data_IF_716757598596
#
_entry.id   IF_716757598596
#
_cell.length_a   1.000
_cell.length_b   1.000
_cell.length_c   1.000
_cell.angle_alpha   90.00
_cell.angle_beta   90.00
_cell.angle_gamma   90.00
#
_symmetry.space_group_name_H-M   'P 1'
#
loop_
_entity.id
_entity.type
_entity.pdbx_description
1 polymer ?
#
# COMPACT_ATOMS: atom_id res chain seq x y z
N UNK A 1 -4.34 32.74 26.77
CA UNK A 1 -5.22 31.94 25.79
C UNK A 1 -4.44 30.48 25.32
N UNK A 2 -5.07 30.20 26.29
CA UNK A 2 -4.94 28.11 25.91
C UNK A 2 -4.98 27.43 24.33
N UNK A 3 -4.42 26.74 23.86
CA UNK A 3 -4.81 26.73 22.41
C UNK A 3 -5.07 24.89 23.07
N UNK A 4 -6.51 25.18 22.75
CA UNK A 4 -6.73 23.53 22.82
C UNK A 4 -6.67 22.78 21.32
N UNK A 5 -5.62 22.00 22.29
CA UNK A 5 -5.04 20.89 21.06
C UNK A 5 -6.66 20.29 21.04
N UNK A 6 -7.49 20.68 19.96
CA UNK A 6 -8.93 19.35 19.97
C UNK A 6 -8.04 17.85 19.05
N UNK A 7 -7.85 17.20 19.91
CA UNK A 7 -8.05 15.91 19.10
C UNK A 7 -9.04 15.27 18.03
N UNK A 8 -8.68 15.59 16.87
CA UNK A 8 -9.25 15.13 15.73
C UNK A 8 -9.39 14.00 15.53
N UNK A 9 -10.86 13.31 16.64
CA UNK A 9 -11.02 11.94 16.39
C UNK A 9 -10.89 11.03 15.14
N UNK A 10 -10.27 10.39 15.01
CA UNK A 10 -9.87 9.60 13.27
C UNK A 10 -11.10 9.03 12.97
N UNK A 11 -11.65 9.47 11.79
CA UNK A 11 -13.03 8.94 11.39
C UNK A 11 -12.92 7.66 10.66
N UNK A 12 -13.30 6.36 11.60
CA UNK A 12 -13.39 5.33 11.40
C UNK A 12 -14.53 4.81 10.29
N UNK A 13 -13.91 3.89 9.41
CA UNK A 13 -14.81 2.99 7.89
C UNK A 13 -14.78 1.89 7.79
N UNK A 14 -15.36 1.32 7.84
CA UNK A 14 -15.23 -0.35 7.78
C UNK A 14 -16.01 -0.67 6.75
N UNK A 15 -15.27 -1.31 5.72
CA UNK A 15 -15.72 -2.38 4.55
C UNK A 15 -17.02 -3.01 4.62
N UNK A 16 -18.10 -2.76 3.54
CA UNK A 16 -19.56 -3.71 3.94
C UNK A 16 -18.28 -5.12 3.63
N UNK A 17 -19.31 -6.54 4.56
CA UNK A 17 -18.28 -7.15 4.18
C UNK A 17 -19.70 -8.37 3.62
N UNK A 18 -20.70 -8.18 3.27
CA UNK A 18 -21.79 -8.61 2.48
C UNK A 18 -21.42 -8.61 0.68
N UNK A 19 -20.80 -7.84 0.13
CA UNK A 19 -20.39 -7.38 -1.16
C UNK A 19 -19.59 -8.29 -1.40
N UNK A 20 -18.42 -8.53 -0.08
CA UNK A 20 -17.22 -9.01 -0.40
C UNK A 20 -17.54 -10.52 -0.03
N UNK A 21 -18.03 -10.98 0.62
CA UNK A 21 -18.77 -12.56 0.53
C UNK A 21 -19.35 -13.34 -0.45
N UNK A 22 -20.53 -12.47 -1.24
CA UNK A 22 -20.92 -12.43 -2.66
C UNK A 22 -19.66 -12.83 -3.83
N UNK A 23 -18.61 -12.34 -3.60
CA UNK A 23 -17.57 -12.01 -4.46
C UNK A 23 -16.95 -13.36 -3.70
N UNK A 24 -16.92 -13.73 -2.51
CA UNK A 24 -15.74 -15.35 -2.59
C UNK A 24 -16.53 -16.28 -2.59
N UNK A 25 -17.77 -16.45 -2.68
CA UNK A 25 -18.94 -17.77 -2.90
C UNK A 25 -19.08 -17.94 -4.44
N UNK A 26 -18.76 -17.05 -5.43
CA UNK A 26 -18.95 -16.58 -6.66
C UNK A 26 -17.44 -17.22 -7.09
N UNK A 27 -16.29 -16.56 -6.48
CA UNK A 27 -15.53 -17.40 -6.99
C UNK A 27 -14.88 -18.93 -6.73
N UNK A 28 -15.80 -19.39 -5.65
CA UNK A 28 -15.26 -20.61 -4.77
C UNK A 28 -16.17 -20.98 -5.52
N UNK A 29 -17.35 -20.59 -6.50
CA UNK A 29 -18.55 -21.76 -6.98
C UNK A 29 -19.60 -22.28 -6.37
N UNK A 30 -19.43 -21.58 -4.99
CA UNK A 30 -20.20 -21.68 -3.93
C UNK A 30 -21.91 -21.47 -4.06
N UNK A 31 -23.19 -21.96 -3.30
CA UNK A 31 -23.98 -21.94 -3.53
C UNK A 31 -24.45 -20.36 -2.68
N UNK A 32 -25.79 -19.80 -3.20
CA UNK A 32 -25.71 -18.32 -2.49
C UNK A 32 -26.17 -18.82 -1.06
N UNK A 33 -25.44 -17.46 -0.08
CA UNK A 33 -25.98 -17.86 1.09
C UNK A 33 -26.86 -17.45 1.62
N UNK A 34 -27.97 -18.12 2.70
CA UNK A 34 -28.99 -18.13 3.07
C UNK A 34 -28.88 -17.65 4.67
N UNK A 35 -29.37 -16.58 4.15
CA UNK A 35 -29.79 -15.75 5.24
C UNK A 35 -30.55 -15.65 6.33
N UNK A 36 -30.79 -16.25 7.72
CA UNK A 36 -31.98 -16.59 8.86
C UNK A 36 -31.79 -15.68 10.38
N UNK A 37 -32.53 -15.22 10.74
CA UNK A 37 -32.98 -14.91 12.00
C UNK A 37 -33.10 -15.52 12.91
N UNK A 38 -32.28 -15.75 14.15
CA UNK A 38 -32.00 -17.02 15.01
C UNK A 38 -32.96 -16.40 16.27
N UNK A 39 -32.57 -15.08 16.10
CA UNK A 39 -33.62 -14.49 17.83
C UNK A 39 -34.15 -13.07 17.39
N UNK A 40 -35.04 -12.78 17.24
CA UNK A 40 -35.80 -11.11 16.93
C UNK A 40 -35.64 -10.66 18.38
N UNK A 41 -36.03 -11.03 19.47
CA UNK A 41 -35.63 -10.43 20.37
C UNK A 41 -33.80 -10.06 21.08
N UNK A 42 -32.92 -10.44 20.31
CA UNK A 42 -31.91 -10.00 20.53
C UNK A 42 -31.42 -9.30 19.24
N UNK A 43 -32.14 -9.54 18.12
CA UNK A 43 -31.84 -8.92 16.65
C UNK A 43 -30.34 -9.95 16.07
N UNK A 44 -30.83 -11.27 16.93
CA UNK A 44 -29.67 -12.07 16.68
C UNK A 44 -29.81 -12.92 15.06
N UNK A 45 -28.75 -12.78 13.79
CA UNK A 45 -29.29 -13.04 12.85
C UNK A 45 -27.86 -14.25 12.50
N UNK A 46 -28.02 -15.06 11.54
CA UNK A 46 -26.64 -16.07 10.82
C UNK A 46 -27.02 -15.78 9.35
N UNK A 47 -25.58 -16.31 8.81
CA UNK A 47 -25.67 -16.68 7.57
C UNK A 47 -25.21 -18.53 7.43
N UNK A 48 -25.61 -18.81 6.45
CA UNK A 48 -25.70 -20.30 6.41
C UNK A 48 -24.58 -20.32 4.56
N UNK A 49 -23.79 -20.47 4.24
CA UNK A 49 -22.71 -20.90 3.62
C UNK A 49 -22.94 -22.39 2.46
N UNK A 50 -23.47 -22.85 1.67
CA UNK A 50 -23.16 -24.30 1.52
C UNK A 50 -22.16 -24.76 0.31
N UNK A 51 -21.71 -25.46 0.17
CA UNK A 51 -20.64 -25.73 -1.19
C UNK A 51 -21.46 -26.53 -1.77
N UNK A 52 -20.69 -26.81 -3.16
CA UNK A 52 -21.48 -27.45 -4.15
C UNK A 52 -20.93 -29.05 -4.26
N UNK A 53 -20.28 -29.47 -3.27
CA UNK A 53 -19.85 -30.28 -3.03
C UNK A 53 -20.13 -31.68 -1.99
N UNK A 54 -20.55 -31.00 -1.31
CA UNK A 54 -21.56 -31.81 -0.36
C UNK A 54 -22.70 -31.21 0.73
N UNK A 55 -23.44 -31.88 1.73
CA UNK A 55 -24.61 -31.78 2.07
C UNK A 55 -24.02 -30.71 3.41
N UNK A 56 -22.79 -30.48 3.52
CA UNK A 56 -22.38 -29.82 4.86
C UNK A 56 -22.75 -28.27 4.54
N UNK A 57 -23.54 -27.59 5.20
CA UNK A 57 -23.64 -25.92 5.38
C UNK A 57 -22.56 -25.43 6.80
N UNK A 58 -22.22 -24.57 6.16
CA UNK A 58 -21.01 -23.46 7.15
C UNK A 58 -21.98 -22.64 7.62
N UNK A 59 -22.12 -22.68 8.99
CA UNK A 59 -22.84 -21.37 9.53
C UNK A 59 -22.41 -20.37 10.23
N UNK A 60 -22.54 -19.42 10.44
CA UNK A 60 -22.23 -18.07 10.91
C UNK A 60 -22.57 -17.35 11.30
N UNK A 61 -23.26 -17.27 13.20
CA UNK A 61 -23.71 -16.19 13.82
C UNK A 61 -22.64 -15.17 14.01
N UNK A 62 -23.88 -14.44 14.08
CA UNK A 62 -23.80 -12.82 14.21
C UNK A 62 -23.36 -12.64 15.10
N UNK A 63 -24.33 -13.31 16.38
CA UNK A 63 -24.84 -12.87 17.41
C UNK A 63 -25.59 -11.75 17.95
N UNK A 64 -25.90 -11.40 19.24
CA UNK A 64 -26.56 -10.39 19.62
C UNK A 64 -26.27 -8.83 19.19
N UNK A 65 -27.29 -7.64 18.72
CA UNK A 65 -26.67 -6.53 18.34
C UNK A 65 -28.09 -5.76 18.34
N UNK A 66 -27.65 -4.40 18.30
CA UNK A 66 -29.11 -3.01 18.30
C UNK A 66 -29.65 -3.55 16.66
N UNK A 67 -29.28 -3.73 15.87
CA UNK A 67 -30.16 -3.99 14.50
C UNK A 67 -29.51 -5.05 14.26
N UNK A 68 -31.02 -5.32 13.59
CA UNK A 68 -30.55 -7.01 12.81
C UNK A 68 -29.52 -6.54 11.78
N UNK A 69 -29.49 -5.44 11.14
CA UNK A 69 -28.12 -5.51 10.31
C UNK A 69 -26.77 -5.69 10.50
N UNK A 70 -26.64 -5.28 12.52
CA UNK A 70 -25.35 -5.36 12.61
C UNK A 70 -25.06 -6.74 13.07
N UNK A 71 -25.72 -8.01 13.27
CA UNK A 71 -25.87 -9.15 13.05
C UNK A 71 -25.63 -9.40 12.35
N UNK A 72 -26.50 -8.97 10.97
CA UNK A 72 -26.00 -9.66 9.58
C UNK A 72 -24.62 -9.20 9.59
N UNK A 73 -23.88 -7.95 9.62
CA UNK A 73 -22.49 -7.65 9.58
C UNK A 73 -21.56 -8.30 10.04
N UNK A 74 -21.82 -8.67 10.99
CA UNK A 74 -21.14 -9.73 11.62
C UNK A 74 -20.74 -10.94 11.90
N UNK A 75 -22.09 -11.42 10.97
CA UNK A 75 -22.49 -13.02 10.44
C UNK A 75 -21.35 -12.69 9.14
N UNK A 76 -21.18 -11.97 8.87
CA UNK A 76 -20.64 -11.94 7.12
C UNK A 76 -19.08 -12.27 7.29
N UNK A 77 -18.73 -10.59 8.40
CA UNK A 77 -17.16 -10.42 8.71
C UNK A 77 -16.85 -12.36 9.55
N UNK A 78 -17.39 -12.66 10.10
CA UNK A 78 -17.00 -13.92 10.30
C UNK A 78 -16.52 -15.20 8.93
N UNK A 79 -18.10 -15.25 8.38
CA UNK A 79 -18.22 -16.09 7.24
C UNK A 79 -16.54 -15.92 6.29
N UNK A 80 -16.24 -14.57 5.46
CA UNK A 80 -15.72 -14.12 5.03
C UNK A 80 -14.28 -14.24 5.43
N UNK A 81 -14.05 -14.56 6.50
CA UNK A 81 -12.80 -14.04 7.83
C UNK A 81 -12.15 -15.90 7.00
N UNK A 82 -13.50 -16.47 7.55
CA UNK A 82 -13.25 -18.27 7.97
C UNK A 82 -13.17 -18.78 6.13
N UNK A 83 -13.87 -17.98 5.20
CA UNK A 83 -13.47 -18.58 4.02
C UNK A 83 -11.97 -18.07 2.87
N UNK A 84 -12.04 -17.07 3.85
CA UNK A 84 -10.33 -16.30 3.31
C UNK A 84 -9.19 -17.73 3.66
N UNK A 85 -8.83 -17.65 4.69
CA UNK A 85 -8.22 -18.25 5.39
C UNK A 85 -8.00 -20.07 4.87
N UNK A 86 -9.42 -20.39 4.53
CA UNK A 86 -9.70 -21.78 4.67
C UNK A 86 -9.73 -22.23 2.88
N UNK A 87 -9.75 -21.73 2.23
CA UNK A 87 -9.93 -21.42 0.74
C UNK A 87 -8.19 -20.84 0.24
N UNK A 88 -7.52 -20.31 0.77
CA UNK A 88 -6.75 -19.14 0.21
C UNK A 88 -7.16 -17.93 -0.49
N UNK A 89 -7.79 -17.71 -0.26
CA UNK A 89 -8.72 -16.53 -1.08
C UNK A 89 -8.13 -15.03 -0.87
N UNK A 90 -7.25 -14.38 -1.90
CA UNK A 90 -6.78 -13.25 -2.25
C UNK A 90 -7.74 -12.19 -2.24
N UNK A 91 -8.08 -11.53 -1.37
CA UNK A 91 -8.33 -9.94 -1.12
C UNK A 91 -7.78 -8.93 -1.12
N UNK A 92 -8.27 -8.37 -2.35
CA UNK A 92 -7.62 -7.04 -3.10
C UNK A 92 -7.80 -5.77 -2.06
N UNK A 93 -7.47 -4.88 -1.24
CA UNK A 93 -8.02 -4.41 -0.34
C UNK A 93 -7.25 -2.75 -0.87
N UNK A 94 -7.31 -1.95 0.09
CA UNK A 94 -6.63 -0.16 0.04
C UNK A 94 -5.45 -0.63 0.47
N UNK A 95 -5.10 -1.49 1.40
CA UNK A 95 -3.69 -2.28 2.10
C UNK A 95 -2.60 -2.73 0.79
N UNK A 96 -3.39 -3.75 0.01
CA UNK A 96 -2.90 -4.79 -1.02
C UNK A 96 -1.59 -4.16 -1.66
N UNK A 97 -2.01 -2.52 -2.64
CA UNK A 97 -0.95 -2.33 -3.34
C UNK A 97 -0.32 -1.49 -2.26
N UNK A 98 0.09 -1.21 -1.49
CA UNK A 98 1.25 -0.60 -0.66
C UNK A 98 1.87 -1.62 0.00
N UNK A 99 1.11 -2.95 0.31
CA UNK A 99 1.73 -3.99 0.56
C UNK A 99 2.40 -4.61 -0.91
N UNK A 100 2.18 -4.90 -1.54
CA UNK A 100 2.70 -5.10 -2.88
C UNK A 100 4.17 -4.34 -3.56
N UNK A 101 4.00 -2.79 -3.44
CA UNK A 101 4.87 -2.26 -3.60
C UNK A 101 6.19 -2.42 -2.61
N UNK A 102 5.69 -2.31 -1.25
CA UNK A 102 6.61 -3.08 0.14
C UNK A 102 7.66 -4.28 -0.13
N UNK A 103 6.56 -5.42 -0.79
CA UNK A 103 7.67 -6.02 -0.95
C UNK A 103 8.23 -6.21 -2.46
N UNK A 104 8.06 -5.45 -3.50
CA UNK A 104 8.73 -5.28 -4.42
C UNK A 104 9.94 -4.62 -4.30
N UNK A 105 9.89 -3.29 -3.30
CA UNK A 105 11.04 -2.58 -2.37
C UNK A 105 11.93 -3.63 -2.29
N UNK A 106 11.48 -4.63 -0.99
CA UNK A 106 12.38 -5.13 -0.24
C UNK A 106 13.05 -6.30 -1.38
N UNK A 107 12.51 -7.07 -2.35
CA UNK A 107 13.49 -7.63 -3.00
C UNK A 107 14.26 -6.87 -4.21
N UNK A 108 13.89 -5.62 -4.42
CA UNK A 108 14.92 -4.72 -4.96
C UNK A 108 16.09 -4.61 -4.25
N UNK A 109 16.29 -4.11 -3.10
CA UNK A 109 17.30 -3.56 -1.89
C UNK A 109 17.67 -5.64 -1.83
N UNK A 110 17.41 -6.08 -1.54
CA UNK A 110 18.40 -7.61 -0.86
C UNK A 110 18.69 -8.34 -2.40
N UNK A 111 18.45 -7.71 -3.84
CA UNK A 111 19.08 -7.86 -4.98
C UNK A 111 20.45 -7.35 -5.34
N UNK A 112 20.34 -5.92 -4.58
CA UNK A 112 21.13 -4.73 -4.90
C UNK A 112 21.90 -5.17 -3.45
N UNK A 113 22.03 -5.55 -2.42
CA UNK A 113 22.52 -6.53 -1.63
C UNK A 113 23.34 -7.19 -1.94
N UNK A 114 22.78 -8.10 -2.85
CA UNK A 114 23.67 -9.79 -3.30
C UNK A 114 24.49 -9.55 -4.13
N UNK A 115 24.02 -7.65 -4.92
CA UNK A 115 25.09 -7.44 -5.84
C UNK A 115 26.36 -7.39 -5.51
N UNK A 116 26.33 -6.24 -4.21
CA UNK A 116 27.33 -5.80 -3.96
C UNK A 116 28.19 -6.70 -3.26
N UNK A 117 27.43 -7.98 -2.42
CA UNK A 117 28.28 -9.28 -1.63
C UNK A 117 29.38 -9.89 -2.77
N UNK A 118 28.60 -9.87 -4.12
CA UNK A 118 29.00 -11.00 -4.92
C UNK A 118 30.62 -10.20 -5.79
N UNK A 119 30.13 -8.65 -5.97
CA UNK A 119 31.38 -7.88 -6.32
C UNK A 119 32.61 -8.03 -5.10
N UNK A 120 32.02 -7.85 -3.69
CA UNK A 120 32.85 -8.28 -2.70
C UNK A 120 33.85 -9.78 -2.68
N UNK A 121 33.24 -10.86 -3.04
CA UNK A 121 33.61 -12.15 -3.30
C UNK A 121 34.35 -12.28 -4.44
N UNK A 122 34.09 -11.28 -5.82
CA UNK A 122 34.98 -11.61 -6.94
C UNK A 122 34.25 -12.24 -7.84
N UNK A 123 32.83 -12.63 -7.39
CA UNK A 123 31.80 -13.44 -8.10
C UNK A 123 31.36 -12.53 -9.27
N UNK A 124 31.74 -12.95 -10.74
CA UNK A 124 30.43 -12.56 -11.59
C UNK A 124 29.35 -12.45 -11.47
N UNK A 125 28.35 -11.04 -12.17
CA UNK A 125 27.46 -10.95 -11.99
C UNK A 125 26.76 -11.84 -12.90
N UNK A 126 25.71 -12.53 -11.97
CA UNK A 126 24.50 -13.59 -11.89
C UNK A 126 23.63 -12.47 -12.70
N UNK A 127 23.25 -12.85 -14.08
CA UNK A 127 22.18 -12.15 -14.99
C UNK A 127 20.83 -12.81 -14.19
N UNK A 128 20.36 -11.66 -13.45
CA UNK A 128 19.20 -12.14 -12.43
C UNK A 128 18.37 -12.57 -13.36
N UNK A 129 17.62 -13.47 -12.58
CA UNK A 129 16.10 -14.02 -13.33
C UNK A 129 15.60 -12.43 -12.91
N UNK A 130 15.26 -11.84 -13.57
CA UNK A 130 14.47 -10.70 -13.83
C UNK A 130 13.03 -10.91 -13.71
N UNK A 131 12.34 -11.94 -13.33
CA UNK A 131 11.64 -11.98 -12.62
C UNK A 131 11.23 -11.59 -11.36
N UNK A 132 10.91 -10.05 -11.64
CA UNK A 132 9.95 -9.55 -10.45
C UNK A 132 8.88 -9.69 -10.13
N UNK A 133 8.64 -11.27 -10.29
CA UNK A 133 7.21 -12.05 -10.21
C UNK A 133 5.71 -11.44 -10.17
N UNK A 134 5.70 -10.78 -11.15
CA UNK A 134 3.87 -10.89 -11.20
C UNK A 134 3.42 -11.78 -10.45
N UNK A 135 3.40 -12.08 -9.11
CA UNK A 135 3.13 -12.82 -8.19
C UNK A 135 1.53 -13.61 -9.74
N UNK A 136 1.56 -14.76 -9.88
CA UNK A 136 0.96 -15.36 -11.14
C UNK A 136 -0.83 -15.71 -10.56
N UNK A 137 -1.34 -14.33 -10.36
CA UNK A 137 -2.62 -14.20 -10.10
C UNK A 137 -3.44 -15.48 -10.32
N UNK A 138 -3.22 -16.08 -11.66
CA UNK A 138 -4.27 -16.93 -12.42
C UNK A 138 -3.95 -18.25 -11.25
N UNK A 139 -4.03 -18.42 -10.58
CA UNK A 139 -3.45 -19.54 -9.87
C UNK A 139 -4.44 -19.78 -8.41
N UNK A 140 -4.01 -18.12 -8.18
CA UNK A 140 -5.20 -18.26 -6.31
C UNK A 140 -6.15 -17.33 -6.75
N UNK A 141 -7.72 -18.28 -5.91
CA UNK A 141 -8.33 -17.37 -6.16
C UNK A 141 -9.14 -15.44 -5.67
N UNK A 142 -8.98 -14.74 -6.83
CA UNK A 142 -8.90 -13.40 -6.36
C UNK A 142 -10.02 -12.65 -6.22
N UNK A 143 -10.69 -11.73 -4.80
CA UNK A 143 -11.65 -11.18 -5.04
C UNK A 143 -11.36 -9.63 -4.27
N UNK A 144 -12.15 -8.64 -4.69
CA UNK A 144 -11.86 -7.30 -4.81
C UNK A 144 -12.74 -6.66 -3.90
N UNK A 145 -12.35 -5.75 -2.84
CA UNK A 145 -13.14 -5.00 -2.10
C UNK A 145 -14.07 -3.94 -2.87
N UNK A 146 -15.46 -3.27 -2.86
CA UNK A 146 -16.28 -2.54 -3.17
C UNK A 146 -15.69 -1.13 -3.04
N UNK A 147 -14.52 -0.78 -3.61
CA UNK A 147 -13.68 0.51 -3.64
C UNK A 147 -15.22 2.05 -3.52
N UNK A 148 -16.05 1.37 -4.67
CA UNK A 148 -17.14 2.41 -4.84
C UNK A 148 -18.08 2.56 -3.53
N UNK A 149 -18.52 1.47 -3.07
CA UNK A 149 -19.28 1.28 -1.49
C UNK A 149 -18.32 2.22 -0.22
N UNK A 150 -17.05 1.94 -0.76
CA UNK A 150 -16.11 2.72 0.47
C UNK A 150 -16.21 4.50 0.31
N UNK A 151 -16.25 4.54 -0.79
CA UNK A 151 -16.17 6.00 -1.26
C UNK A 151 -17.88 6.76 -0.98
N UNK A 152 -18.92 6.57 -1.21
CA UNK A 152 -19.60 6.68 -1.15
C UNK A 152 -19.75 6.71 0.62
N UNK A 153 -19.42 5.95 1.67
CA UNK A 153 -19.53 5.80 2.65
C UNK A 153 -18.75 7.53 3.08
N UNK A 154 -17.57 7.11 2.81
CA UNK A 154 -16.66 8.55 2.88
C UNK A 154 -17.66 9.63 2.65
N UNK A 155 -17.98 9.99 1.57
CA UNK A 155 -19.00 11.27 0.97
C UNK A 155 -20.02 11.21 1.76
N UNK A 156 -20.90 10.19 2.98
CA UNK A 156 -21.66 10.52 3.58
C UNK A 156 -21.52 10.77 4.98
N UNK A 157 -19.85 10.82 5.56
CA UNK A 157 -19.48 11.12 6.80
C UNK A 157 -18.88 12.45 6.51
N UNK A 158 -18.38 12.80 5.50
CA UNK A 158 -17.70 14.10 5.17
C UNK A 158 -17.98 14.87 4.31
N UNK A 159 -18.48 16.06 4.67
CA UNK A 159 -19.05 17.69 4.08
C UNK A 159 -18.09 17.62 2.93
N UNK A 160 -18.52 17.44 1.80
CA UNK A 160 -17.89 17.91 0.44
C UNK A 160 -18.91 17.53 -0.90
N UNK A 161 -19.11 18.43 -2.07
CA UNK A 161 -19.75 17.82 -2.96
C UNK A 161 -18.79 17.42 -4.13
N UNK A 162 -19.42 16.37 -4.71
CA UNK A 162 -18.86 15.68 -5.89
C UNK A 162 -19.78 15.99 -7.25
N UNK A 163 -19.21 15.86 -8.61
CA UNK A 163 -20.02 15.73 -9.60
C UNK A 163 -20.41 14.12 -9.70
N UNK A 164 -21.82 14.04 -10.54
CA UNK A 164 -21.67 12.41 -11.05
C UNK A 164 -20.24 11.99 -11.63
N UNK A 165 -20.03 10.43 -11.24
CA UNK A 165 -19.16 9.64 -11.75
C UNK A 165 -19.63 9.75 -13.64
N UNK A 166 -18.61 10.17 -14.31
CA UNK A 166 -18.53 9.76 -15.68
C UNK A 166 -17.67 9.67 -16.27
N UNK A 167 -18.04 8.34 -17.13
CA UNK A 167 -17.30 7.65 -17.82
C UNK A 167 -17.09 7.60 -19.39
N UNK A 168 -15.92 7.86 -20.19
CA UNK A 168 -16.29 7.23 -22.15
C UNK A 168 -15.11 6.14 -22.30
N UNK A 169 -15.60 5.61 -23.09
CA UNK A 169 -14.51 5.12 -23.79
C UNK A 169 -13.52 5.52 -24.37
N UNK A 170 -11.85 5.94 -23.93
CA UNK A 170 -11.21 6.01 -24.86
C UNK A 170 -10.28 5.22 -25.91
N UNK A 171 -10.77 3.90 -25.73
CA UNK A 171 -9.95 3.21 -27.34
C UNK A 171 -11.02 1.85 -27.18
N UNK A 172 -11.00 1.13 -28.01
CA UNK A 172 -11.76 -0.17 -28.08
C UNK A 172 -11.19 -0.85 -26.90
N UNK A 173 -12.56 -1.02 -26.00
CA UNK A 173 -12.74 -1.90 -24.89
C UNK A 173 -11.67 -1.27 -23.80
N UNK A 174 -11.76 0.10 -23.62
CA UNK A 174 -10.39 0.73 -22.55
C UNK A 174 -11.39 1.84 -22.18
N UNK A 175 -11.95 2.15 -20.72
CA UNK A 175 -12.65 2.69 -20.42
C UNK A 175 -11.76 4.07 -19.58
N UNK A 176 -12.37 5.06 -19.34
CA UNK A 176 -11.88 6.07 -18.10
C UNK A 176 -12.80 6.42 -17.62
N UNK A 177 -12.70 6.41 -16.29
CA UNK A 177 -14.01 7.44 -15.89
C UNK A 177 -13.24 8.81 -14.74
N UNK A 178 -14.37 9.75 -14.56
CA UNK A 178 -14.17 10.90 -13.86
C UNK A 178 -14.68 11.03 -12.97
N UNK A 179 -14.15 12.15 -11.77
CA UNK A 179 -15.15 13.05 -11.10
C UNK A 179 -14.23 14.01 -10.50
N UNK A 180 -15.40 14.97 -10.28
CA UNK A 180 -15.03 15.93 -9.34
C UNK A 180 -15.21 16.42 -8.08
N UNK A 181 -14.20 16.38 -7.31
CA UNK A 181 -14.15 16.57 -5.91
C UNK A 181 -14.43 18.57 -5.05
N UNK A 182 -15.00 18.74 -4.64
CA UNK A 182 -14.97 20.11 -3.56
C UNK A 182 -15.11 20.14 -2.48
N UNK A 183 -14.19 20.34 -1.49
CA UNK A 183 -13.72 20.18 -0.39
C UNK A 183 -14.81 21.46 0.32
N UNK A 184 -15.70 21.21 1.51
CA UNK A 184 -15.98 22.31 1.96
C UNK A 184 -15.58 23.15 2.71
N UNK A 185 -14.30 22.93 3.07
CA UNK A 185 -13.22 23.81 4.37
C UNK A 185 -12.02 24.68 3.16
N UNK A 186 -12.35 24.30 1.59
CA UNK A 186 -11.46 24.65 1.49
C UNK A 186 -12.20 25.91 -0.65
N UNK A 187 -12.33 26.81 -0.37
CA UNK A 187 -12.88 27.62 -0.55
C UNK A 187 -11.55 27.83 -2.46
N UNK A 188 -12.08 27.24 -3.29
CA UNK A 188 -11.61 27.52 -4.81
C UNK A 188 -10.74 26.04 -4.86
N UNK A 189 -10.77 25.39 -4.46
CA UNK A 189 -10.04 24.03 -4.39
C UNK A 189 -10.98 22.86 -5.08
N UNK A 190 -11.70 22.89 -6.35
CA UNK A 190 -12.02 21.85 -6.88
C UNK A 190 -10.84 21.02 -7.75
N UNK A 191 -11.11 19.39 -7.33
CA UNK A 191 -10.35 18.84 -8.15
C UNK A 191 -10.58 17.65 -8.56
N UNK A 192 -10.17 17.51 -10.07
CA UNK A 192 -10.89 16.55 -10.69
C UNK A 192 -9.67 15.26 -10.80
N UNK A 193 -10.21 14.13 -10.32
CA UNK A 193 -9.99 12.93 -10.23
C UNK A 193 -10.19 11.63 -11.44
N UNK A 194 -9.33 11.03 -12.50
CA UNK A 194 -9.21 10.50 -13.36
C UNK A 194 -8.50 9.24 -13.18
N UNK A 195 -9.65 7.81 -13.49
CA UNK A 195 -9.26 6.48 -13.55
C UNK A 195 -7.81 6.54 -14.63
N UNK A 196 -7.46 5.39 -14.67
CA UNK A 196 -6.25 4.95 -15.51
C UNK A 196 -7.61 4.16 -16.54
N UNK A 197 -6.63 3.93 -18.09
CA UNK A 197 -7.59 3.21 -18.96
C UNK A 197 -7.67 1.63 -18.07
N UNK A 198 -8.90 1.47 -17.96
CA UNK A 198 -9.47 0.31 -17.49
C UNK A 198 -9.96 -1.12 -18.67
N UNK A 199 -10.02 -2.24 -18.85
CA UNK A 199 -10.61 -2.94 -19.38
C UNK A 199 -12.28 -3.43 -18.82
N UNK A 200 -12.88 -2.57 -19.24
CA UNK A 200 -14.40 -2.35 -18.84
C UNK A 200 -14.73 -1.32 -17.99
N UNK A 201 -16.11 -0.97 -18.15
CA UNK A 201 -16.39 0.39 -17.27
C UNK A 201 -16.43 -0.21 -15.57
N UNK A 202 -17.02 -1.25 -14.84
CA UNK A 202 -16.98 -1.55 -13.65
C UNK A 202 -15.16 -1.58 -13.35
N UNK A 203 -14.36 -1.68 -13.88
CA UNK A 203 -12.95 -1.52 -13.40
C UNK A 203 -12.50 -0.23 -13.66
N UNK A 204 -12.87 0.95 -14.71
CA UNK A 204 -12.52 1.67 -14.50
C UNK A 204 -13.35 2.54 -13.20
N UNK A 205 -14.25 2.47 -13.16
CA UNK A 205 -15.05 3.14 -12.05
C UNK A 205 -14.51 2.72 -10.52
N UNK A 206 -13.98 1.23 -10.35
CA UNK A 206 -12.94 0.93 -9.13
C UNK A 206 -11.76 1.49 -9.22
N UNK A 207 -11.08 1.68 -10.03
CA UNK A 207 -9.77 2.64 -10.03
C UNK A 207 -9.73 3.94 -10.04
N UNK A 208 -10.63 4.53 -10.33
CA UNK A 208 -11.40 5.98 -10.01
C UNK A 208 -11.27 5.71 -8.67
N UNK A 209 -12.61 5.16 -7.89
CA UNK A 209 -12.59 5.20 -6.66
C UNK A 209 -11.72 4.76 -5.73
N UNK A 210 -10.53 3.85 -6.09
CA UNK A 210 -8.66 3.21 -5.53
C UNK A 210 -8.42 4.91 -5.39
N UNK A 211 -8.24 5.87 -6.28
CA UNK A 211 -7.78 6.82 -6.65
C UNK A 211 -8.03 8.24 -5.43
N UNK A 212 -9.62 8.17 -5.38
CA UNK A 212 -10.10 8.72 -4.86
C UNK A 212 -9.80 8.48 -3.15
N UNK A 213 -10.32 7.25 -2.88
CA UNK A 213 -9.98 7.10 -1.16
C UNK A 213 -8.39 7.29 -0.78
N UNK A 214 -7.49 7.24 -2.01
CA UNK A 214 -6.34 7.42 -1.64
C UNK A 214 -5.32 9.03 -1.49
N UNK A 215 -6.31 9.87 -2.08
CA UNK A 215 -6.72 10.94 -1.96
C UNK A 215 -7.12 11.62 -0.88
N UNK A 216 -8.39 10.68 -0.23
CA UNK A 216 -9.13 11.39 0.85
C UNK A 216 -8.29 10.96 2.35
N UNK A 217 -8.21 9.96 2.44
CA UNK A 217 -7.44 9.17 3.65
C UNK A 217 -6.67 9.96 4.29
N UNK A 218 -5.65 10.52 3.40
CA UNK A 218 -4.25 11.23 4.35
C UNK A 218 -4.87 12.63 4.17
N UNK A 219 -5.97 13.26 3.75
CA UNK A 219 -6.29 14.43 3.56
C UNK A 219 -7.50 14.38 5.02
N UNK A 220 -8.20 13.35 5.03
CA UNK A 220 -8.95 13.97 6.50
C UNK A 220 -8.82 13.13 7.73
N UNK A 221 -7.47 12.23 7.53
CA UNK A 221 -7.16 11.83 8.67
C UNK A 221 -8.36 9.98 8.95
N UNK A 222 -8.73 9.63 7.28
CA UNK A 222 -9.56 8.00 7.64
C UNK A 222 -8.68 7.12 8.15
N UNK A 223 -9.32 5.94 8.35
CA UNK A 223 -8.80 4.79 9.14
C UNK A 223 -10.01 4.11 8.32
N UNK A 224 -9.76 3.32 7.16
CA UNK A 224 -10.38 2.04 6.64
C UNK A 224 -10.19 0.63 7.20
N UNK A 225 -10.79 0.44 8.21
CA UNK A 225 -10.75 -0.76 8.27
C UNK A 225 -11.35 -2.32 7.32
N UNK A 226 -10.08 -2.69 6.82
CA UNK A 226 -9.71 -3.18 5.50
C UNK A 226 -10.40 -5.13 5.97
N UNK A 227 -10.32 -5.66 4.87
CA UNK A 227 -10.58 -6.99 5.09
C UNK A 227 -9.51 -8.14 5.67
N UNK A 228 -8.58 -7.70 5.06
CA UNK A 228 -7.11 -8.05 5.45
C UNK A 228 -6.99 -8.25 6.91
N UNK A 229 -7.64 -7.63 7.98
CA UNK A 229 -7.60 -7.48 9.23
C UNK A 229 -6.38 -7.89 9.97
N UNK A 230 -5.05 -7.00 9.24
CA UNK A 230 -3.98 -6.94 9.75
C UNK A 230 -3.71 -6.06 9.45
N UNK A 231 -3.31 -4.68 10.43
CA UNK A 231 -2.71 -3.67 10.13
C UNK A 231 -0.97 -4.54 10.46
N UNK A 232 -0.85 -5.77 11.15
CA UNK A 232 -0.31 -6.59 11.18
C UNK A 232 1.10 -6.84 9.60
N UNK A 233 0.23 -7.45 8.51
CA UNK A 233 0.71 -7.42 7.47
C UNK A 233 1.18 -6.37 6.80
N UNK A 234 0.74 -5.34 6.37
CA UNK A 234 1.50 -3.69 6.23
C UNK A 234 2.41 -3.40 7.37
N UNK A 235 2.37 -3.78 8.56
CA UNK A 235 3.70 -3.62 8.99
C UNK A 235 4.28 -4.00 8.75
N UNK A 236 4.21 -5.51 8.77
CA UNK A 236 5.54 -6.77 8.40
C UNK A 236 5.87 -6.67 7.57
N UNK A 237 5.40 -6.38 6.16
CA UNK A 237 6.03 -5.80 4.83
C UNK A 237 6.91 -4.48 5.35
N UNK A 238 6.09 -3.60 5.50
CA UNK A 238 7.05 -1.98 6.12
C UNK A 238 8.38 -2.51 6.70
N UNK A 239 8.17 -3.47 7.70
CA UNK A 239 9.73 -3.96 8.60
C UNK A 239 10.46 -3.98 7.42
N UNK A 240 9.80 -5.34 6.71
CA UNK A 240 10.98 -6.18 6.19
C UNK A 240 11.01 -5.22 5.05
N UNK A 241 10.56 -4.26 4.16
CA UNK A 241 11.48 -3.67 3.23
C UNK A 241 12.18 -2.53 4.04
N UNK A 242 12.27 -2.01 5.40
CA UNK A 242 12.66 -0.99 6.07
C UNK A 242 14.38 -2.19 6.24
N UNK A 243 14.52 -3.37 6.79
CA UNK A 243 15.22 -4.40 7.20
C UNK A 243 16.34 -4.29 5.56
N UNK A 244 15.59 -4.95 4.66
CA UNK A 244 16.02 -4.82 3.50
C UNK A 244 17.40 -3.97 3.00
N UNK A 245 16.33 -2.40 3.49
CA UNK A 245 17.13 -1.50 2.63
C UNK A 245 17.88 -1.18 3.69
N UNK A 246 17.94 -1.48 5.06
CA UNK A 246 19.39 -1.14 5.79
C UNK A 246 20.18 -2.20 5.74
N UNK A 247 20.14 -3.35 4.86
CA UNK A 247 21.20 -4.27 4.97
C UNK A 247 21.95 -3.96 3.43
N UNK A 248 20.78 -3.31 2.96
CA UNK A 248 21.57 -2.74 1.46
C UNK A 248 22.80 -1.72 1.51
N UNK A 249 22.78 -1.09 2.64
CA UNK A 249 22.86 0.49 2.91
C UNK A 249 24.09 0.25 3.47
N UNK A 250 24.23 -0.92 4.57
CA UNK A 250 25.40 -1.47 5.22
C UNK A 250 26.39 -2.06 4.82
N UNK A 251 25.87 -3.06 3.72
CA UNK A 251 26.90 -3.63 2.48
C UNK A 251 27.16 -2.45 1.67
N UNK A 252 26.47 -1.48 1.17
CA UNK A 252 26.81 -0.39 0.42
C UNK A 252 28.17 0.93 0.60
N UNK A 253 28.10 1.13 2.05
CA UNK A 253 29.08 1.89 2.98
C UNK A 253 30.02 0.73 2.80
N UNK A 254 30.00 -0.44 3.60
CA UNK A 254 31.16 -1.27 3.43
C UNK A 254 32.07 -1.52 2.79
N UNK A 255 31.26 -1.95 1.58
CA UNK A 255 32.14 -2.26 0.23
C UNK A 255 32.34 -1.19 -0.65
N UNK A 256 31.39 -0.20 -0.71
CA UNK A 256 31.84 0.77 -1.69
C UNK A 256 32.49 2.20 -0.98
N UNK A 257 32.46 2.29 0.13
CA UNK A 257 32.94 3.22 1.27
C UNK A 257 31.81 4.45 1.21
N UNK A 258 30.81 4.64 0.57
CA UNK A 258 29.45 5.78 0.53
C UNK A 258 28.32 5.35 1.40
N UNK A 259 28.59 6.20 2.81
CA UNK A 259 27.52 6.79 3.58
C UNK A 259 26.84 7.59 3.42
N UNK A 260 25.39 7.16 3.50
CA UNK A 260 24.22 7.59 3.03
C UNK A 260 23.83 7.98 4.34
N UNK A 261 23.00 9.07 4.84
CA UNK A 261 22.20 9.67 5.65
C UNK A 261 20.54 8.59 6.08
N UNK A 262 21.19 7.93 7.01
CA UNK A 262 19.46 7.23 7.30
C UNK A 262 18.43 7.09 8.39
N UNK A 263 17.25 8.18 8.45
CA UNK A 263 16.55 7.89 8.96
C UNK A 263 16.11 6.42 9.68
N UNK A 264 15.95 6.13 11.19
CA UNK A 264 15.70 4.41 11.44
C UNK A 264 14.00 4.61 11.00
N UNK A 265 13.96 3.15 10.61
CA UNK A 265 12.57 3.60 10.45
C UNK A 265 11.52 3.77 11.64
N UNK A 266 11.02 4.18 11.66
CA UNK A 266 9.80 4.19 12.55
C UNK A 266 9.27 3.66 14.04
N UNK A 267 8.86 2.28 12.97
CA UNK A 267 8.61 1.31 13.66
C UNK A 267 9.75 0.49 14.01
N UNK A 268 11.44 0.50 13.73
CA UNK A 268 12.90 -0.20 14.85
C UNK A 268 12.90 1.09 16.04
N UNK A 269 12.39 1.97 15.88
CA UNK A 269 12.30 3.12 17.03
C UNK A 269 10.82 2.75 18.46
N UNK A 270 10.20 2.46 17.73
CA UNK A 270 8.80 1.96 18.95
C UNK A 270 9.22 0.53 19.59
N UNK A 271 10.24 -0.52 18.95
CA UNK A 271 10.40 -1.63 19.28
C UNK A 271 12.02 -1.54 19.95
N UNK A 272 12.58 -0.50 20.55
CA UNK A 272 13.91 -0.41 21.51
C UNK A 272 14.94 -1.60 20.48
N UNK A 273 14.96 -1.29 19.12
CA UNK A 273 15.60 -2.16 17.96
C UNK A 273 16.97 -1.75 18.07
N UNK A 274 18.26 -2.34 18.29
CA UNK A 274 19.33 -2.17 17.98
C UNK A 274 19.56 -2.01 16.84
N UNK A 275 19.61 -0.48 15.99
CA UNK A 275 20.42 -1.28 14.96
C UNK A 275 21.94 -0.65 15.03
N UNK A 276 22.66 -1.20 14.06
CA UNK A 276 24.27 -1.43 13.84
C UNK A 276 24.84 0.36 13.49
N UNK A 277 24.02 0.79 13.17
CA UNK A 277 24.20 2.53 13.10
C UNK A 277 23.48 2.83 14.05
N UNK A 278 22.78 2.80 14.84
CA UNK A 278 22.48 3.61 16.28
C UNK A 278 23.64 4.05 16.82
N UNK A 279 23.46 5.56 17.70
CA UNK A 279 24.66 6.50 17.68
C UNK A 279 25.30 5.58 18.82
N UNK A 280 24.42 4.81 19.59
CA UNK A 280 25.17 3.77 20.97
C UNK A 280 26.07 2.95 20.75
N UNK A 281 26.10 2.67 19.18
CA UNK A 281 26.66 1.37 18.71
C UNK A 281 27.85 1.39 17.21
N UNK A 282 27.76 3.13 16.92
CA UNK A 282 29.25 3.64 16.19
C UNK A 282 30.38 3.71 17.22
N UNK A 283 31.24 2.45 16.41
CA UNK A 283 32.73 2.35 16.99
C UNK A 283 32.90 3.50 16.85
N UNK A 284 33.34 4.50 17.83
CA UNK A 284 34.10 5.71 17.68
C UNK A 284 35.50 5.36 16.29
N UNK A 285 35.14 6.54 15.36
CA UNK A 285 36.31 6.50 14.54
C UNK A 285 37.74 6.95 14.91
N UNK A 286 38.43 5.73 14.96
CA UNK A 286 39.71 6.35 15.27
C UNK A 286 40.20 6.77 14.34
N UNK A 287 40.61 8.07 14.40
CA UNK A 287 41.33 9.45 13.46
C UNK A 287 42.50 8.18 13.02
N UNK A 288 43.23 7.85 11.58
CA UNK A 288 43.84 7.17 11.07
C UNK A 288 44.81 7.96 11.04
N UNK A 289 46.11 8.34 11.40
CA UNK A 289 47.11 9.36 10.99
C UNK A 289 46.77 9.84 9.43
N UNK A 290 46.99 11.10 8.66
CA UNK A 290 46.97 11.42 7.26
C UNK A 290 47.83 10.29 6.26
N UNK A 291 46.77 9.85 5.43
CA UNK A 291 47.71 9.10 4.30
C UNK A 291 49.05 9.90 3.89
N UNK A 292 50.22 9.58 3.35
CA UNK A 292 50.93 10.75 2.66
C UNK A 292 50.68 11.12 1.50
N UNK A 293 50.80 12.14 1.08
CA UNK A 293 50.37 13.18 -0.44
C UNK A 293 50.83 12.61 -1.13
N UNK A 294 50.07 12.01 -1.90
CA UNK A 294 50.57 11.40 -3.49
C UNK A 294 50.43 12.04 -4.55
N UNK A 295 52.00 12.14 -5.20
CA UNK A 295 52.68 13.05 -6.24
C UNK A 295 51.38 13.19 -7.09
N UNK A 296 51.35 14.63 -7.63
CA UNK A 296 50.50 15.22 -8.39
C UNK A 296 50.99 14.24 -10.17
N UNK A 297 49.78 13.80 -11.16
CA UNK A 297 50.41 14.06 -12.04
C UNK A 297 49.30 15.57 -13.17
N UNK A 298 49.86 16.08 -13.73
CA UNK A 298 49.39 17.54 -14.69
C UNK A 298 48.05 17.20 -14.94
N UNK A 299 47.48 18.65 -14.84
CA UNK A 299 45.81 18.95 -15.06
C UNK A 299 45.86 19.15 -16.97
N UNK A 300 44.75 18.32 -17.60
CA UNK A 300 44.27 19.01 -18.65
C UNK A 300 42.48 19.55 -18.22
N UNK A 301 42.36 20.75 -18.54
CA UNK A 301 40.76 21.23 -18.75
C UNK A 301 40.15 21.84 -19.41
N UNK A 302 38.39 21.50 -19.85
CA UNK A 302 37.49 22.16 -20.27
C UNK A 302 36.38 22.15 -19.63
N UNK A 303 36.02 24.02 -19.26
CA UNK A 303 35.02 24.59 -19.63
C UNK A 303 33.94 24.30 -18.37
N UNK A 304 33.50 25.05 -17.63
CA UNK A 304 32.57 25.49 -17.23
C UNK A 304 31.49 25.60 -17.59
N UNK A 305 30.37 25.99 -17.57
CA UNK A 305 28.89 26.94 -18.13
C UNK A 305 28.47 27.04 -16.90
N UNK A 306 28.40 28.32 -16.23
CA UNK A 306 27.67 28.76 -15.02
C UNK A 306 26.36 28.58 -15.39
N UNK A 307 25.49 28.57 -14.54
CA UNK A 307 23.65 28.84 -14.50
C UNK A 307 23.55 29.29 -12.64
N UNK A 308 23.66 30.42 -12.52
CA UNK A 308 23.02 30.91 -11.16
C UNK A 308 21.53 30.43 -11.14
N UNK A 309 20.78 29.72 -10.16
CA UNK A 309 19.52 29.60 -9.46
C UNK A 309 19.18 29.99 -8.14
N UNK A 310 18.00 30.60 -8.36
CA UNK A 310 17.71 31.81 -6.90
C UNK A 310 17.06 30.52 -6.00
N UNK A 311 17.52 30.76 -4.74
CA UNK A 311 17.30 30.57 -3.39
C UNK A 311 15.39 30.19 -3.27
N UNK A 312 14.81 29.08 -3.34
CA UNK A 312 13.29 29.05 -3.05
C UNK A 312 13.12 27.93 -1.88
N UNK A 313 12.88 28.51 -0.88
CA UNK A 313 12.59 27.26 0.69
C UNK A 313 11.75 26.68 -0.01
N UNK A 314 12.26 25.04 0.35
CA UNK A 314 10.48 24.07 0.27
C UNK A 314 11.14 23.44 1.09
N UNK A 315 9.74 23.10 2.03
CA UNK A 315 9.33 22.30 3.04
C UNK A 315 10.19 20.69 2.38
N UNK A 316 9.53 19.99 4.24
CA UNK A 316 10.16 18.86 4.12
C UNK A 316 9.76 18.24 3.21
N UNK A 317 9.98 17.29 1.87
CA UNK A 317 9.59 16.50 1.07
C UNK A 317 9.78 15.10 0.92
N UNK A 318 8.92 14.09 2.61
CA UNK A 318 9.28 13.02 2.44
C UNK A 318 9.35 11.60 1.87
N UNK A 319 9.52 11.67 0.63
CA UNK A 319 9.67 10.46 -0.22
C UNK A 319 10.13 10.73 -2.04
N UNK A 320 10.98 11.63 -1.67
CA UNK A 320 11.78 11.54 -2.68
C UNK A 320 12.70 10.57 -2.72
N UNK A 321 12.33 9.25 -4.05
CA UNK A 321 12.58 8.34 -4.77
C UNK A 321 14.05 9.24 -5.53
N UNK A 322 15.30 8.28 -5.31
CA UNK A 322 16.42 8.98 -6.08
C UNK A 322 16.16 9.26 -7.47
N UNK A 323 16.58 10.10 -7.86
CA UNK A 323 16.65 10.56 -9.67
C UNK A 323 16.98 9.15 -10.01
N UNK A 324 18.22 8.71 -9.65
CA UNK A 324 18.56 7.31 -10.03
C UNK A 324 18.00 5.88 -10.60
N UNK A 325 16.62 6.26 -9.84
CA UNK A 325 15.67 5.36 -10.50
C UNK A 325 14.64 5.06 -11.42
N UNK A 326 14.77 6.52 -12.13
CA UNK A 326 13.77 6.88 -12.65
C UNK A 326 14.64 6.36 -14.47
N UNK A 327 15.85 6.74 -14.38
CA UNK A 327 16.42 5.91 -15.63
C UNK A 327 16.16 4.73 -16.08
N UNK A 328 15.36 3.58 -14.94
CA UNK A 328 15.28 2.28 -15.29
C UNK A 328 14.05 2.22 -15.90
N UNK A 329 13.19 2.77 -15.97
CA UNK A 329 11.72 3.11 -16.23
C UNK A 329 11.39 3.65 -18.40
N UNK A 330 12.68 4.30 -18.46
CA UNK A 330 12.52 4.90 -19.90
C UNK A 330 12.49 3.62 -20.81
N UNK A 331 11.68 3.29 -21.53
CA UNK A 331 11.27 2.66 -22.54
C UNK A 331 12.63 3.02 -23.19
N UNK A 332 13.49 1.96 -23.54
CA UNK A 332 14.57 2.32 -24.97
C UNK A 332 13.57 1.80 -26.36
N UNK A 333 13.25 3.23 -26.76
CA UNK A 333 12.76 3.41 -28.18
C UNK A 333 13.74 1.75 -28.99
N UNK A 334 12.89 1.18 -29.58
CA UNK A 334 13.48 0.37 -30.93
C UNK A 334 12.79 1.17 -32.14
#
# INVERSE_FOLDING_TARGET
MALQVVATSKLQITIPFYPLLTQIIECLHFLEPVYQLLDESTNNACVSVKTNIGPVAYVYVGGEAETIGESCEKAYQKAVRDLIRKYSVHVEDITSTRILALKKCAKLYRLKRDELENLEKGRAKKQGDNDLGILDRNSVPCVCVDYLSIVRTIFRNIEMQSTPIETVECAPGQFVSWLTITPFNKVNLEECMFSDPSPGLVAAKQNLAKKIIAYLVPLYNIEVIDANYGAQNSTYSSVVCALERESYLTARERILGIKELMEPSVLLVEQDCVTPRAVSYQIPTINSPPLPPKKRKYNIASDAHSAVGASGIKGPNYFSVPEELEMVFKPTKK
#
